data_IF_708940677036
#
_entry.id   IF_708940677036
#
_cell.length_a   1.000
_cell.length_b   1.000
_cell.length_c   1.000
_cell.angle_alpha   90.00
_cell.angle_beta   90.00
_cell.angle_gamma   90.00
#
_symmetry.space_group_name_H-M   'P 1'
#
loop_
_entity.id
_entity.type
_entity.pdbx_description
1 polymer ?
#
# COMPACT_ATOMS: atom_id res chain seq x y z
N UNK A 1 32.77 -25.80 12.25
CA UNK A 1 32.78 -25.13 10.67
C UNK A 1 33.47 -26.29 9.92
N UNK A 2 34.26 -27.11 9.88
CA UNK A 2 34.90 -27.92 9.14
C UNK A 2 33.86 -29.22 8.61
N UNK A 3 32.46 -29.40 9.07
CA UNK A 3 31.89 -30.45 8.75
C UNK A 3 31.09 -29.88 7.15
N UNK A 4 30.66 -28.94 6.84
CA UNK A 4 30.14 -28.29 5.24
C UNK A 4 31.93 -28.64 4.38
N UNK A 5 33.00 -27.88 4.89
CA UNK A 5 34.46 -28.21 4.19
C UNK A 5 34.71 -29.66 3.84
N UNK A 6 34.36 -30.80 5.03
CA UNK A 6 35.14 -32.02 4.79
C UNK A 6 33.85 -33.03 3.75
N UNK A 7 32.52 -32.65 3.89
CA UNK A 7 31.82 -32.66 2.85
C UNK A 7 31.77 -32.49 1.46
N UNK A 8 32.23 -31.46 1.78
CA UNK A 8 32.59 -30.69 -0.09
C UNK A 8 33.51 -31.37 -0.57
N UNK A 9 34.79 -31.23 0.04
CA UNK A 9 36.19 -32.19 -0.35
C UNK A 9 36.00 -33.50 -0.88
N UNK A 10 35.25 -34.53 -0.10
CA UNK A 10 34.95 -35.51 -0.31
C UNK A 10 34.10 -36.01 -1.69
N UNK A 11 33.19 -34.69 -2.12
CA UNK A 11 32.57 -34.91 -3.50
C UNK A 11 33.37 -34.57 -4.42
N UNK A 12 34.32 -33.69 -4.30
CA UNK A 12 35.83 -33.39 -5.50
C UNK A 12 36.44 -34.21 -5.96
N UNK A 13 36.79 -35.18 -5.11
CA UNK A 13 38.12 -36.26 -5.88
C UNK A 13 37.64 -36.95 -6.53
N UNK A 14 36.64 -37.20 -7.26
CA UNK A 14 36.46 -38.55 -8.49
C UNK A 14 35.49 -37.36 -9.48
N UNK A 15 35.24 -36.56 -9.68
CA UNK A 15 34.52 -35.89 -10.47
C UNK A 15 34.73 -35.53 -11.84
N UNK A 16 34.52 -35.95 -12.71
CA UNK A 16 35.64 -35.71 -14.30
C UNK A 16 35.45 -34.17 -14.13
N UNK A 17 36.04 -33.69 -15.07
CA UNK A 17 36.53 -32.50 -15.20
C UNK A 17 35.30 -31.54 -15.96
N UNK A 18 35.01 -32.04 -16.73
CA UNK A 18 33.43 -31.32 -17.19
C UNK A 18 32.28 -31.34 -16.07
N UNK A 19 32.08 -32.10 -15.33
CA UNK A 19 31.27 -31.94 -14.67
C UNK A 19 31.30 -30.79 -13.30
N UNK A 20 32.84 -30.75 -12.99
CA UNK A 20 33.22 -29.36 -12.34
C UNK A 20 32.93 -28.34 -12.83
N UNK A 21 33.09 -27.98 -14.15
CA UNK A 21 32.66 -27.01 -14.74
C UNK A 21 31.44 -26.35 -14.98
N UNK A 22 30.58 -27.11 -15.33
CA UNK A 22 29.20 -27.29 -15.10
C UNK A 22 28.39 -27.31 -13.88
N UNK A 23 29.51 -27.50 -12.80
CA UNK A 23 28.85 -27.16 -11.30
C UNK A 23 28.97 -25.67 -10.96
N UNK A 24 30.12 -25.41 -11.24
CA UNK A 24 30.70 -23.70 -10.90
C UNK A 24 29.88 -22.85 -12.26
N UNK A 25 29.78 -23.31 -13.36
CA UNK A 25 28.59 -22.67 -13.83
C UNK A 25 27.56 -22.09 -13.56
N UNK A 26 26.74 -23.19 -13.04
CA UNK A 26 25.47 -23.09 -12.94
C UNK A 26 25.69 -22.54 -10.70
N UNK A 27 26.88 -22.43 -10.34
CA UNK A 27 26.53 -21.64 -9.26
C UNK A 27 26.77 -20.24 -9.70
N UNK A 28 27.45 -19.91 -10.58
CA UNK A 28 27.44 -18.48 -11.01
C UNK A 28 26.52 -18.23 -11.71
N UNK A 29 25.62 -18.86 -12.59
CA UNK A 29 24.49 -18.80 -13.06
C UNK A 29 23.48 -18.20 -12.05
N UNK A 30 23.13 -19.17 -11.11
CA UNK A 30 22.14 -18.99 -10.02
C UNK A 30 22.12 -18.00 -8.75
N UNK A 31 23.79 -17.58 -8.93
CA UNK A 31 23.96 -16.03 -7.88
C UNK A 31 23.79 -15.21 -8.45
N UNK A 32 23.66 -14.63 -10.08
CA UNK A 32 23.64 -14.02 -11.01
C UNK A 32 21.93 -13.92 -10.88
N UNK A 33 21.17 -14.87 -11.24
CA UNK A 33 19.94 -14.80 -11.56
C UNK A 33 19.10 -14.30 -10.02
N UNK A 34 19.51 -14.95 -8.70
CA UNK A 34 19.28 -14.22 -7.59
C UNK A 34 19.36 -13.37 -7.26
N UNK A 35 20.89 -12.72 -7.68
CA UNK A 35 21.60 -10.93 -7.24
C UNK A 35 21.42 -9.72 -8.10
N UNK A 36 21.12 -10.35 -9.58
CA UNK A 36 21.14 -9.54 -10.50
C UNK A 36 20.01 -8.51 -10.74
N UNK A 37 21.05 -7.19 -10.53
CA UNK A 37 19.94 -6.19 -10.42
C UNK A 37 19.16 -5.67 -11.58
N UNK A 38 19.19 -6.17 -12.75
CA UNK A 38 18.22 -5.50 -13.91
C UNK A 38 17.28 -7.00 -14.21
N UNK A 39 17.57 -8.10 -13.99
CA UNK A 39 16.58 -9.39 -14.36
C UNK A 39 16.40 -10.34 -12.87
N UNK A 40 17.43 -10.17 -11.32
CA UNK A 40 16.88 -10.92 -10.82
C UNK A 40 15.85 -11.13 -9.54
N UNK A 41 15.75 -12.14 -9.13
CA UNK A 41 14.60 -12.35 -8.12
C UNK A 41 14.59 -11.84 -6.88
N UNK A 42 15.43 -11.67 -6.37
CA UNK A 42 15.41 -10.81 -4.89
C UNK A 42 15.51 -9.32 -4.92
N UNK A 43 15.96 -8.38 -6.21
CA UNK A 43 15.45 -7.04 -5.89
C UNK A 43 13.89 -6.91 -6.43
N UNK A 44 13.62 -7.73 -7.65
CA UNK A 44 11.83 -8.11 -7.47
C UNK A 44 11.11 -8.08 -6.76
N UNK A 45 11.51 -8.70 -5.91
CA UNK A 45 10.74 -9.24 -4.53
C UNK A 45 10.58 -8.63 -3.51
N UNK A 46 11.73 -7.98 -3.48
CA UNK A 46 11.98 -6.31 -2.42
C UNK A 46 11.25 -5.68 -3.04
N UNK A 47 11.32 -4.60 -4.02
CA UNK A 47 10.50 -3.99 -4.62
C UNK A 47 8.82 -4.63 -4.45
N UNK A 48 8.55 -5.86 -5.06
CA UNK A 48 7.24 -5.63 -4.72
C UNK A 48 6.24 -6.06 -3.16
N UNK A 49 7.36 -6.43 -2.10
CA UNK A 49 7.06 -6.33 -0.91
C UNK A 49 7.05 -4.87 -0.26
N UNK A 50 7.95 -4.17 -0.66
CA UNK A 50 7.65 -2.77 -0.15
C UNK A 50 6.60 -2.01 -0.75
N UNK A 51 6.00 -2.46 -2.25
CA UNK A 51 4.56 -1.81 -2.74
C UNK A 51 3.69 -2.39 -2.27
N UNK A 52 3.25 -3.41 -1.65
CA UNK A 52 2.73 -4.24 -0.79
C UNK A 52 2.56 -3.63 0.44
N UNK A 53 3.68 -3.25 1.13
CA UNK A 53 4.00 -2.66 2.68
C UNK A 53 3.16 -0.92 2.22
N UNK A 54 3.56 -0.07 1.44
CA UNK A 54 2.83 0.62 0.89
C UNK A 54 1.70 1.10 0.63
N UNK A 55 1.19 -0.04 -0.40
CA UNK A 55 -0.45 -0.15 -0.37
C UNK A 55 -1.20 -0.24 0.91
N UNK A 56 -1.23 -1.71 1.64
CA UNK A 56 -1.45 -2.06 2.93
C UNK A 56 -1.76 -0.68 3.86
N UNK A 57 -0.71 -0.21 3.90
CA UNK A 57 -0.72 1.44 4.80
C UNK A 57 -1.72 2.51 4.46
N UNK A 58 -1.41 2.80 3.13
CA UNK A 58 -2.40 3.77 2.60
C UNK A 58 -4.02 3.10 2.67
N UNK A 59 -4.26 1.51 2.14
CA UNK A 59 -5.66 1.41 2.92
C UNK A 59 -6.06 1.61 4.24
N UNK A 60 -4.87 0.80 5.20
CA UNK A 60 -5.44 1.18 6.81
C UNK A 60 -5.30 2.86 6.87
N UNK A 61 -4.62 3.76 6.59
CA UNK A 61 -5.23 4.91 6.77
C UNK A 61 -6.30 5.85 6.18
N UNK A 62 -6.80 5.67 5.05
CA UNK A 62 -8.10 5.59 4.58
C UNK A 62 -9.26 4.67 5.50
N UNK A 63 -9.11 3.69 5.68
CA UNK A 63 -10.27 2.92 6.41
C UNK A 63 -10.24 4.14 7.55
N UNK A 64 -9.08 4.26 8.15
CA UNK A 64 -9.69 5.09 9.62
C UNK A 64 -9.97 6.34 9.01
N UNK A 65 -9.88 7.22 8.52
CA UNK A 65 -10.50 8.28 7.83
C UNK A 65 -12.24 8.37 7.71
N UNK A 66 -12.30 7.15 6.53
CA UNK A 66 -13.60 6.79 6.01
C UNK A 66 -14.76 6.68 7.60
N UNK A 67 -14.12 5.85 8.26
CA UNK A 67 -14.57 5.69 9.73
C UNK A 67 -15.25 6.83 10.11
N UNK A 68 -13.82 7.89 10.40
CA UNK A 68 -13.93 9.20 11.31
C UNK A 68 -15.02 10.02 10.26
N UNK A 69 -15.13 10.14 9.27
CA UNK A 69 -15.76 11.03 8.40
C UNK A 69 -17.73 10.22 8.73
N UNK A 70 -17.77 8.24 8.51
CA UNK A 70 -19.15 8.23 8.91
C UNK A 70 -19.27 8.57 10.11
N UNK A 71 -18.91 9.00 11.00
CA UNK A 71 -19.32 9.26 12.28
C UNK A 71 -20.10 10.74 12.79
N UNK A 72 -19.78 11.65 11.45
CA UNK A 72 -19.93 12.58 11.81
C UNK A 72 -21.61 13.13 10.93
N UNK A 73 -22.22 13.59 11.67
CA UNK A 73 -23.99 13.76 11.01
C UNK A 73 -23.72 15.20 10.12
N UNK A 74 -22.51 16.12 9.94
CA UNK A 74 -22.64 16.88 8.84
C UNK A 74 -21.87 16.66 8.38
N UNK A 75 -21.91 16.11 6.85
CA UNK A 75 -20.90 16.57 5.39
C UNK A 75 -20.48 17.81 5.33
N UNK A 76 -20.54 18.81 6.30
CA UNK A 76 -20.02 20.19 5.42
C UNK A 76 -18.68 20.37 6.44
N UNK A 77 -18.45 19.83 8.05
CA UNK A 77 -17.70 20.41 8.73
C UNK A 77 -16.36 19.40 8.53
N UNK A 78 -15.19 20.15 8.90
CA UNK A 78 -14.02 19.31 8.59
C UNK A 78 -13.90 18.22 9.68
N UNK A 79 -13.72 16.60 9.11
CA UNK A 79 -13.37 15.76 9.77
C UNK A 79 -12.46 15.65 10.98
N UNK A 80 -12.81 15.18 12.34
CA UNK A 80 -12.40 15.44 13.48
C UNK A 80 -11.44 14.35 13.51
N UNK A 81 -10.05 14.54 13.85
CA UNK A 81 -9.77 13.11 14.66
C UNK A 81 -9.54 12.66 15.79
N UNK A 82 -10.83 11.94 15.77
CA UNK A 82 -11.34 11.20 16.84
C UNK A 82 -10.40 10.15 17.44
N UNK A 83 -10.78 9.03 18.10
CA UNK A 83 -10.29 7.57 18.99
C UNK A 83 -11.41 7.01 18.01
N UNK A 84 -11.12 5.96 17.41
CA UNK A 84 -11.65 4.83 16.82
C UNK A 84 -11.91 3.54 17.52
N UNK A 85 -12.62 2.73 17.76
CA UNK A 85 -12.89 1.11 17.99
C UNK A 85 -11.85 0.21 17.23
N UNK A 86 -11.04 -0.87 17.13
CA UNK A 86 -10.23 -1.74 16.82
C UNK A 86 -11.07 -2.40 15.86
N UNK A 87 -11.95 -3.06 16.33
CA UNK A 87 -13.36 -3.64 15.51
C UNK A 87 -13.68 -3.27 14.61
N UNK A 88 -13.83 -1.92 14.62
CA UNK A 88 -14.85 -0.72 13.26
C UNK A 88 -14.45 -1.19 11.89
N UNK A 89 -12.22 -1.48 11.93
CA UNK A 89 -11.33 -1.48 10.79
C UNK A 89 -11.87 -2.34 10.40
N UNK A 90 -12.14 -3.80 11.20
CA UNK A 90 -12.63 -5.53 10.86
C UNK A 90 -13.60 -5.43 10.11
N UNK A 91 -14.63 -4.64 10.25
CA UNK A 91 -16.28 -4.66 10.01
C UNK A 91 -16.04 -3.93 8.95
N UNK A 92 -15.54 -2.74 8.86
CA UNK A 92 -15.11 -1.81 7.74
C UNK A 92 -14.36 -2.34 6.25
N UNK A 93 -13.54 -3.40 6.25
CA UNK A 93 -13.01 -4.23 5.69
C UNK A 93 -12.53 -5.49 5.95
N UNK A 94 -12.79 -6.31 5.11
CA UNK A 94 -12.61 -7.99 5.30
C UNK A 94 -10.91 -8.12 5.69
N UNK A 95 -10.47 -8.09 6.36
CA UNK A 95 -8.81 -8.10 6.66
C UNK A 95 -9.20 -9.28 7.89
N UNK A 96 -7.97 -10.26 7.45
CA UNK A 96 -7.82 -11.21 8.78
C UNK A 96 -7.01 -10.52 9.77
N UNK A 97 -7.51 -10.70 11.00
CA UNK A 97 -6.44 -9.98 12.30
C UNK A 97 -5.29 -9.96 12.17
N UNK A 98 -4.31 -11.08 11.77
CA UNK A 98 -3.19 -10.91 11.47
C UNK A 98 -2.38 -10.04 10.33
N UNK A 99 -3.11 -10.25 9.44
CA UNK A 99 -2.89 -8.59 8.62
C UNK A 99 -2.96 -7.01 9.22
N UNK A 100 -4.26 -7.14 10.03
CA UNK A 100 -4.55 -5.60 9.95
C UNK A 100 -3.25 -5.54 11.42
N UNK A 101 -3.06 -6.67 12.04
CA UNK A 101 -2.03 -6.27 13.35
C UNK A 101 -0.58 -5.86 12.41
N UNK A 102 -0.23 -6.75 11.65
CA UNK A 102 0.85 -6.56 10.61
C UNK A 102 0.91 -4.84 10.15
N UNK A 103 -0.17 -4.42 9.64
CA UNK A 103 -0.25 -2.96 9.09
C UNK A 103 -0.28 -1.94 10.25
N UNK A 104 -0.71 -2.19 11.62
CA UNK A 104 -1.01 -1.43 12.55
C UNK A 104 0.42 -0.72 13.48
N UNK A 105 1.40 -2.08 13.31
CA UNK A 105 2.66 -2.27 13.59
C UNK A 105 3.56 -1.67 13.04
N UNK A 106 2.92 -1.71 11.43
CA UNK A 106 4.14 -0.47 10.28
C UNK A 106 3.46 0.44 10.29
N UNK A 107 2.48 1.50 10.81
CA UNK A 107 1.60 2.44 10.81
C UNK A 107 1.86 3.18 12.36
N UNK A 108 2.52 2.51 13.24
CA UNK A 108 3.24 3.13 14.53
C UNK A 108 3.96 3.04 14.02
N UNK A 109 5.10 2.44 13.97
CA UNK A 109 6.81 2.32 13.32
C UNK A 109 7.08 3.54 12.46
N UNK A 110 6.43 3.82 11.52
CA UNK A 110 6.35 5.21 10.47
C UNK A 110 5.28 6.12 11.61
N UNK A 111 5.18 6.51 12.51
CA UNK A 111 4.90 7.69 13.36
C UNK A 111 3.36 8.12 12.75
N UNK A 112 2.33 7.25 12.03
CA UNK A 112 0.82 7.73 11.67
C UNK A 112 0.00 7.72 12.80
N UNK A 113 0.22 6.67 13.58
CA UNK A 113 -0.85 6.45 14.96
C UNK A 113 -0.10 6.62 16.36
N UNK A 114 -1.09 7.90 17.19
CA UNK A 114 -1.14 8.20 18.32
C UNK A 114 -0.93 6.78 19.41
N UNK A 115 0.33 6.61 20.69
CA UNK A 115 -0.39 5.97 21.60
C UNK A 115 -1.74 6.36 22.34
N UNK A 116 -2.49 5.19 22.15
CA UNK A 116 -3.80 5.37 23.03
C UNK A 116 -3.96 3.89 23.63
N UNK A 117 -5.07 3.95 24.14
CA UNK A 117 -5.60 2.55 24.77
C UNK A 117 -5.30 0.99 24.48
N UNK A 118 -5.75 0.33 24.94
CA UNK A 118 -6.17 -0.91 24.09
C UNK A 118 -7.02 -1.21 23.41
N UNK A 119 -7.38 -1.74 22.22
CA UNK A 119 -8.42 -1.84 21.60
C UNK A 119 -8.70 -0.51 20.71
N UNK A 120 -8.52 0.87 21.04
CA UNK A 120 -8.44 1.77 20.58
C UNK A 120 -7.27 2.58 19.59
N UNK A 121 -7.65 3.19 18.61
CA UNK A 121 -6.51 3.44 17.35
C UNK A 121 -7.09 5.19 17.38
N UNK A 122 -6.11 6.25 17.33
CA UNK A 122 -6.10 7.55 16.77
C UNK A 122 -5.18 7.89 16.15
N UNK A 123 -5.21 7.80 14.67
CA UNK A 123 -4.31 8.78 14.32
C UNK A 123 -3.17 9.96 14.44
N UNK A 124 -2.17 10.16 14.48
CA UNK A 124 -1.22 11.42 14.70
C UNK A 124 -1.46 12.25 13.87
N UNK A 125 -1.35 13.69 13.61
CA UNK A 125 -1.34 14.49 13.53
C UNK A 125 -0.74 13.95 11.82
N UNK A 126 0.30 13.66 12.06
CA UNK A 126 1.51 13.69 10.52
C UNK A 126 0.43 12.53 9.65
N UNK A 127 -0.24 11.60 10.41
CA UNK A 127 -1.04 10.18 9.90
C UNK A 127 -2.34 10.63 9.47
N UNK A 128 -2.92 11.97 10.47
CA UNK A 128 -4.04 12.56 9.75
C UNK A 128 -4.09 12.84 8.38
N UNK A 129 -2.68 13.72 8.14
CA UNK A 129 -2.23 14.44 7.26
C UNK A 129 -2.51 13.27 6.01
N UNK A 130 -2.02 12.12 5.89
CA UNK A 130 -1.67 11.49 5.01
C UNK A 130 -2.79 10.85 4.85
N UNK A 131 -3.82 10.54 5.39
CA UNK A 131 -5.17 9.89 5.46
C UNK A 131 -5.86 10.21 5.15
N UNK A 132 -6.24 11.56 5.02
CA UNK A 132 -6.67 12.84 4.89
C UNK A 132 -6.50 13.17 3.14
N UNK A 133 -4.85 12.99 2.65
CA UNK A 133 -4.52 13.28 0.99
C UNK A 133 -4.53 11.94 0.49
N UNK A 134 -4.45 10.67 1.03
CA UNK A 134 -4.81 9.34 0.73
C UNK A 134 -6.03 9.13 0.14
N UNK A 135 -6.84 9.32 0.96
CA UNK A 135 -8.51 9.28 0.62
C UNK A 135 -8.44 10.41 -0.57
N UNK A 136 -8.16 11.61 -0.32
CA UNK A 136 -9.00 12.34 -1.72
C UNK A 136 -8.09 12.65 -2.61
N UNK A 137 -7.14 11.67 -2.73
CA UNK A 137 -6.10 11.49 -3.93
C UNK A 137 -7.08 10.28 -4.75
N UNK A 138 -7.78 9.26 -3.82
CA UNK A 138 -8.27 8.45 -4.21
C UNK A 138 -10.11 8.48 -4.90
N UNK A 139 -10.23 9.77 -4.21
CA UNK A 139 -11.74 9.70 -4.24
C UNK A 139 -11.94 11.07 -5.92
N UNK A 140 -10.41 11.60 -6.27
CA UNK A 140 -10.53 12.18 -7.26
C UNK A 140 -10.20 11.25 -8.46
N UNK A 141 -9.60 10.24 -8.06
CA UNK A 141 -9.32 9.04 -9.22
C UNK A 141 -11.03 8.53 -9.60
N UNK A 142 -11.74 8.00 -8.28
CA UNK A 142 -12.74 7.66 -8.15
C UNK A 142 -14.02 8.61 -9.43
N UNK A 143 -13.52 10.13 -9.21
CA UNK A 143 -14.32 10.75 -10.09
C UNK A 143 -13.88 10.63 -11.26
N UNK A 144 -12.37 10.84 -11.43
CA UNK A 144 -12.46 10.80 -12.96
C UNK A 144 -12.54 9.82 -13.80
N UNK A 145 -12.61 8.42 -12.95
CA UNK A 145 -13.02 7.09 -13.44
C UNK A 145 -15.02 7.95 -14.25
N UNK A 146 -15.66 8.16 -13.31
CA UNK A 146 -17.32 7.79 -13.70
C UNK A 146 -16.80 9.24 -14.64
N UNK A 147 -16.29 10.18 -14.60
CA UNK A 147 -16.64 11.39 -15.52
C UNK A 147 -16.10 10.89 -17.04
N UNK A 148 -15.09 10.63 -16.66
CA UNK A 148 -14.30 9.88 -18.35
C UNK A 148 -14.22 8.59 -18.54
N UNK A 149 -15.70 7.70 -17.59
CA UNK A 149 -16.01 6.21 -18.42
C UNK A 149 -16.08 5.87 -19.54
N UNK A 150 -15.84 6.49 -20.89
CA UNK A 150 -15.36 5.92 -21.94
C UNK A 150 -13.83 5.82 -22.38
N UNK A 151 -13.05 6.16 -21.27
CA UNK A 151 -11.50 5.94 -21.37
C UNK A 151 -11.54 4.40 -20.52
N UNK A 152 -12.05 3.51 -22.09
CA UNK A 152 -11.78 1.78 -21.77
C UNK A 152 -10.74 1.20 -20.40
N UNK A 153 -10.84 -0.01 -20.41
CA UNK A 153 -9.91 -0.42 -19.66
C UNK A 153 -8.72 -0.88 -20.01
N UNK A 154 -8.11 -0.34 -21.08
CA UNK A 154 -6.88 -0.28 -21.60
C UNK A 154 -5.92 0.38 -20.82
N UNK A 155 -6.47 1.27 -19.98
CA UNK A 155 -5.40 2.43 -19.25
C UNK A 155 -5.17 1.46 -17.81
N UNK A 156 -6.02 0.74 -17.25
CA UNK A 156 -6.46 -0.19 -15.91
C UNK A 156 -5.52 -1.17 -16.03
N UNK A 157 -5.76 -1.90 -17.03
CA UNK A 157 -5.43 -3.24 -17.04
C UNK A 157 -3.90 -3.90 -16.51
N UNK A 158 -2.70 -2.39 -17.54
CA UNK A 158 -2.14 -2.64 -17.88
C UNK A 158 -0.56 -2.50 -17.02
N UNK A 159 -0.60 -2.14 -15.68
CA UNK A 159 0.49 -1.99 -14.85
C UNK A 159 -0.21 -1.30 -13.60
N UNK A 160 -0.22 -1.72 -12.63
CA UNK A 160 0.03 -0.91 -11.19
C UNK A 160 1.01 0.07 -11.07
N UNK A 161 1.89 0.10 -11.86
CA UNK A 161 3.17 0.80 -11.74
C UNK A 161 2.59 2.23 -12.45
N UNK A 162 1.95 2.45 -13.79
CA UNK A 162 1.06 3.16 -14.62
C UNK A 162 0.04 4.41 -13.62
N UNK A 163 -0.91 3.57 -12.35
CA UNK A 163 -2.15 4.27 -11.56
C UNK A 163 -0.99 5.20 -11.38
N UNK A 164 0.42 5.62 -10.70
CA UNK A 164 1.05 6.43 -10.14
C UNK A 164 0.93 7.53 -11.30
N UNK A 165 1.12 7.13 -12.50
CA UNK A 165 1.42 8.04 -13.81
C UNK A 165 0.23 8.77 -13.85
N UNK A 166 -0.83 8.13 -14.09
CA UNK A 166 -2.08 8.15 -14.23
C UNK A 166 -2.93 9.52 -13.72
N UNK A 167 -2.60 9.72 -12.47
CA UNK A 167 -2.33 10.97 -11.93
C UNK A 167 -1.35 11.66 -11.63
N UNK A 168 -0.01 12.19 -12.25
CA UNK A 168 0.32 13.19 -12.54
C UNK A 168 -0.05 14.24 -11.69
N UNK A 169 0.75 15.28 -10.82
CA UNK A 169 0.39 16.50 -10.18
C UNK A 169 -0.33 17.12 -11.30
N UNK A 170 -0.25 17.46 -12.83
CA UNK A 170 -1.09 17.88 -13.75
C UNK A 170 -2.39 17.66 -13.93
N UNK A 171 -2.48 16.17 -13.22
CA UNK A 171 -4.30 15.58 -13.95
C UNK A 171 -4.71 16.20 -12.79
N UNK A 172 -4.03 16.17 -11.42
CA UNK A 172 -4.93 16.35 -10.05
C UNK A 172 -4.75 18.03 -9.90
N UNK A 173 -4.33 18.48 -10.82
CA UNK A 173 -4.01 19.76 -10.52
C UNK A 173 -5.56 20.20 -11.32
N UNK A 174 -5.86 20.03 -12.65
CA UNK A 174 -6.47 20.23 -13.37
C UNK A 174 -8.16 19.60 -13.18
N UNK A 175 -7.90 18.57 -12.42
CA UNK A 175 -9.33 18.00 -11.77
C UNK A 175 -9.68 18.99 -10.64
N UNK A 176 -8.68 19.26 -9.71
CA UNK A 176 -9.08 20.55 -8.81
C UNK A 176 -9.58 21.90 -9.28
N UNK A 177 -8.95 22.19 -10.44
CA UNK A 177 -9.23 23.39 -10.99
C UNK A 177 -10.90 23.36 -11.69
N UNK A 178 -10.96 22.32 -12.60
CA UNK A 178 -12.55 21.96 -13.00
C UNK A 178 -13.62 21.71 -11.84
N UNK A 179 -12.56 21.04 -10.74
CA UNK A 179 -13.93 21.66 -9.20
C UNK A 179 -14.41 22.51 -8.64
N UNK A 180 -13.42 23.79 -8.74
CA UNK A 180 -13.03 25.05 -8.26
C UNK A 180 -14.47 25.90 -8.80
N UNK A 181 -15.62 25.24 -9.44
CA UNK A 181 -17.21 25.40 -8.96
C UNK A 181 -17.84 25.56 -8.58
N UNK A 182 -17.47 24.59 -7.43
CA UNK A 182 -18.47 24.00 -6.47
C UNK A 182 -17.45 25.08 -4.77
N UNK A 183 -18.05 25.10 -3.83
CA UNK A 183 -17.78 25.42 -2.88
C UNK A 183 -17.32 24.73 -2.40
N UNK A 184 -15.62 24.12 -2.50
CA UNK A 184 -15.21 23.01 -1.80
C UNK A 184 -14.27 23.57 -0.55
N UNK A 185 -15.25 24.09 0.60
CA UNK A 185 -14.24 24.32 1.85
C UNK A 185 -13.89 23.05 2.34
N UNK A 186 -13.53 21.83 1.96
CA UNK A 186 -13.36 20.86 2.28
C UNK A 186 -12.34 20.32 1.59
N UNK A 187 -10.88 19.92 2.86
CA UNK A 187 -9.79 19.34 1.70
C UNK A 187 -9.97 18.31 0.68
N UNK A 188 -11.20 17.48 1.31
CA UNK A 188 -11.57 15.96 0.93
C UNK A 188 -13.11 16.20 -0.09
N UNK A 189 -13.04 16.06 -0.96
CA UNK A 189 -14.08 15.62 -1.35
C UNK A 189 -14.95 14.43 -1.37
N UNK A 190 -16.65 14.62 -1.24
CA UNK A 190 -17.02 13.81 -0.55
C UNK A 190 -17.18 12.44 -0.92
N UNK A 191 -17.34 11.30 -0.81
CA UNK A 191 -17.57 9.99 -1.26
C UNK A 191 -18.05 9.65 -2.03
N UNK A 192 -18.00 9.30 -3.05
CA UNK A 192 -19.12 8.75 -4.40
C UNK A 192 -20.21 7.68 -3.90
N UNK A 193 -19.85 7.13 -3.05
CA UNK A 193 -20.55 5.79 -2.59
C UNK A 193 -20.47 5.88 -1.56
N UNK A 194 -21.99 5.47 -0.87
CA UNK A 194 -22.20 4.88 0.31
C UNK A 194 -21.46 4.42 0.90
N UNK A 195 -21.28 5.45 2.21
CA UNK A 195 -20.14 4.50 3.40
C UNK A 195 -21.21 3.68 4.40
N UNK A 196 -20.56 2.08 4.14
CA UNK A 196 -21.73 1.24 5.39
C UNK A 196 -21.52 1.76 6.76
N UNK A 197 -22.68 2.07 7.13
CA UNK A 197 -23.00 2.73 8.34
C UNK A 197 -22.72 1.16 9.69
N UNK A 198 -22.22 0.48 8.93
CA UNK A 198 -22.88 -0.69 10.12
C UNK A 198 -21.67 -0.65 11.23
N UNK A 199 -21.81 0.26 11.98
CA UNK A 199 -21.69 0.33 13.65
C UNK A 199 -21.64 1.44 14.34
N UNK A 200 -23.40 0.72 14.49
CA UNK A 200 -24.22 0.99 15.95
C UNK A 200 -23.70 -0.05 17.22
#
# INVERSE_FOLDING_TARGET
>A
SGWLGSSLSALFQDLPTGAVIVLVGAAIFTFSLVCGSARGILPRFVRQTRLKRKVGRQHLLRAIYEILESRQLDNLEPVSNLSIDLDSLTTHRSWSYAALNRLLRTARAEDHLEKEKAGRIRLSEAGFGEASRVTRNHRLWELYLIRHADIAPSHVDRDADLVEHVLDADVVQQLEMELQGRPIRMDVPPSPHLIDQSAG
#
